data_IF_982260607902
#
_entry.id   IF_982260607902
#
_cell.length_a   1.000
_cell.length_b   1.000
_cell.length_c   1.000
_cell.angle_alpha   90.00
_cell.angle_beta   90.00
_cell.angle_gamma   90.00
#
_symmetry.space_group_name_H-M   'P 1'
#
loop_
_entity.id
_entity.type
_entity.pdbx_description
1 polymer ?
#
# COMPACT_ATOMS: atom_id res chain seq x y z
N UNK A 1 2.55 17.69 1.43
CA UNK A 1 2.57 16.66 1.87
C UNK A 1 1.44 15.76 0.66
N UNK A 2 0.97 16.90 -0.09
CA UNK A 2 0.19 16.61 -1.03
C UNK A 2 0.73 15.69 -2.68
N UNK A 3 2.17 16.31 -2.72
CA UNK A 3 2.97 15.75 -3.73
C UNK A 3 3.55 14.15 -3.76
N UNK A 4 3.56 13.94 -2.91
CA UNK A 4 3.85 12.54 -2.30
C UNK A 4 3.30 11.27 -3.29
N UNK A 5 1.68 11.84 -2.97
CA UNK A 5 0.59 10.91 -3.49
C UNK A 5 0.17 10.90 -4.66
N UNK A 6 0.04 12.23 -5.37
CA UNK A 6 0.04 12.27 -6.61
C UNK A 6 1.38 11.76 -8.24
N UNK A 7 1.93 10.91 -7.47
CA UNK A 7 3.55 10.39 -7.83
C UNK A 7 3.20 8.96 -7.75
N UNK A 8 2.20 8.70 -7.12
CA UNK A 8 1.76 6.73 -7.01
C UNK A 8 -0.13 6.73 -7.78
N UNK A 9 -0.52 7.75 -7.97
CA UNK A 9 -1.87 7.47 -9.00
C UNK A 9 -1.70 6.63 -10.44
N UNK A 10 -0.39 7.04 -10.99
CA UNK A 10 -0.30 6.69 -12.54
C UNK A 10 0.95 5.82 -12.70
N UNK A 11 0.78 4.91 -13.22
CA UNK A 11 2.06 3.76 -13.68
C UNK A 11 3.30 4.55 -14.43
N UNK A 12 4.42 4.53 -13.59
CA UNK A 12 5.70 4.75 -14.32
C UNK A 12 5.96 4.61 -15.89
N UNK A 13 5.57 3.33 -16.05
CA UNK A 13 5.75 2.79 -17.13
C UNK A 13 4.93 2.98 -18.18
N UNK A 14 3.71 2.86 -18.48
CA UNK A 14 2.29 3.13 -19.30
C UNK A 14 1.50 4.52 -19.22
N UNK A 15 1.47 5.26 -18.12
CA UNK A 15 1.28 6.70 -17.84
C UNK A 15 -0.56 6.33 -17.34
N UNK A 16 -0.72 4.75 -17.21
CA UNK A 16 -2.42 4.39 -16.96
C UNK A 16 -2.47 4.66 -15.44
N UNK A 17 -3.58 4.26 -15.07
CA UNK A 17 -4.16 4.47 -13.75
C UNK A 17 -4.00 3.15 -12.92
N UNK A 18 -3.47 3.17 -11.50
CA UNK A 18 -3.15 2.36 -10.63
C UNK A 18 -3.90 1.93 -9.79
N UNK A 19 -4.30 0.54 -9.56
CA UNK A 19 -5.35 0.15 -9.07
C UNK A 19 -5.09 -0.23 -7.27
N UNK A 20 -5.52 0.34 -6.63
CA UNK A 20 -5.02 0.05 -4.92
C UNK A 20 -6.09 -1.30 -4.72
N UNK A 21 -5.25 -2.27 -3.82
CA UNK A 21 -5.65 -3.28 -3.37
C UNK A 21 -5.70 -2.89 -2.03
N UNK A 22 -6.37 -2.83 -0.58
CA UNK A 22 -5.95 -2.97 0.14
C UNK A 22 -6.71 -4.39 1.16
N UNK A 23 -5.89 -4.62 2.34
CA UNK A 23 -5.91 -6.59 2.69
C UNK A 23 -6.57 -5.54 4.24
N UNK A 24 -7.88 -6.14 4.56
CA UNK A 24 -8.17 -5.78 6.44
C UNK A 24 -8.35 -7.43 7.00
N UNK A 25 -7.69 -7.02 8.25
CA UNK A 25 -7.76 -7.90 9.16
C UNK A 25 -9.37 -8.14 9.71
N UNK A 26 -9.49 -9.01 10.56
CA UNK A 26 -10.35 -9.98 11.30
C UNK A 26 -11.66 -8.91 11.67
N UNK A 27 -11.31 -8.04 12.55
CA UNK A 27 -11.88 -6.57 12.99
C UNK A 27 -11.46 -5.47 12.32
N UNK A 28 -11.46 -5.49 10.99
CA UNK A 28 -11.63 -4.47 10.21
C UNK A 28 -10.42 -3.36 10.26
N UNK A 29 -9.61 -3.60 10.68
CA UNK A 29 -8.81 -2.87 10.54
C UNK A 29 -7.33 -3.06 9.55
N UNK A 30 -7.14 -2.08 8.83
CA UNK A 30 -6.07 -2.00 7.51
C UNK A 30 -4.87 -2.61 7.86
N UNK A 31 -4.54 -4.09 7.06
CA UNK A 31 -3.27 -4.76 7.51
C UNK A 31 -2.78 -4.79 6.14
N UNK A 32 -2.67 -3.97 5.94
CA UNK A 32 -1.72 -3.95 4.26
C UNK A 32 -2.54 -3.72 2.70
N UNK A 33 -1.64 -3.48 1.98
CA UNK A 33 -2.32 -3.58 0.64
C UNK A 33 -1.05 -3.27 -0.67
N UNK A 34 -1.19 -3.43 -2.18
CA UNK A 34 -0.20 -2.95 -2.99
C UNK A 34 -1.24 -1.91 -3.64
N UNK A 35 -0.49 -1.98 -5.10
CA UNK A 35 -0.48 -0.84 -5.59
C UNK A 35 -0.78 -1.45 -7.17
N UNK A 36 -1.25 -1.65 -8.19
CA UNK A 36 -0.90 -2.34 -9.37
C UNK A 36 -1.35 -1.56 -10.62
N UNK A 37 -0.84 -1.87 -11.71
CA UNK A 37 -1.01 -0.95 -13.24
C UNK A 37 -1.92 -2.41 -13.75
N UNK A 38 -3.41 -2.04 -14.31
CA UNK A 38 -4.13 -2.92 -14.77
C UNK A 38 -3.63 -3.22 -16.23
N UNK A 39 -3.30 -2.41 -16.78
CA UNK A 39 -2.30 -2.17 -18.03
C UNK A 39 -0.86 -3.55 -17.92
N UNK A 40 -0.21 -2.71 -17.21
CA UNK A 40 1.42 -3.02 -17.39
C UNK A 40 1.22 -4.59 -16.39
N UNK A 41 0.26 -5.00 -15.75
CA UNK A 41 0.15 -5.89 -14.56
C UNK A 41 1.08 -6.19 -13.66
N UNK A 42 1.35 -7.63 -13.07
CA UNK A 42 1.77 -7.61 -11.95
C UNK A 42 3.48 -7.30 -11.81
N UNK A 43 4.17 -6.78 -12.93
CA UNK A 43 5.27 -6.20 -12.96
C UNK A 43 5.10 -4.91 -12.96
N UNK A 44 4.30 -4.39 -12.41
CA UNK A 44 4.05 -2.88 -11.85
C UNK A 44 3.72 -2.69 -10.18
N UNK A 45 3.79 -4.00 -9.61
CA UNK A 45 2.96 -4.03 -8.13
C UNK A 45 4.21 -3.16 -7.62
N UNK A 46 3.54 -2.23 -6.43
CA UNK A 46 4.25 -1.63 -5.93
C UNK A 46 3.85 -1.52 -4.15
N UNK A 47 4.34 -2.26 -3.45
CA UNK A 47 3.86 -2.73 -1.93
C UNK A 47 3.16 -1.40 -1.17
N UNK A 48 2.13 -1.14 -0.69
CA UNK A 48 2.05 0.15 0.80
C UNK A 48 2.89 -0.17 1.70
N UNK A 49 3.94 0.73 1.58
CA UNK A 49 4.54 0.42 2.81
C UNK A 49 4.53 1.10 4.49
N UNK A 50 3.33 2.25 4.27
CA UNK A 50 2.99 3.02 5.19
C UNK A 50 2.23 2.11 6.44
N UNK A 51 1.34 1.02 5.88
CA UNK A 51 0.69 0.87 6.70
C UNK A 51 1.47 -0.62 7.76
N UNK A 52 2.89 -1.21 6.80
CA UNK A 52 3.82 -1.95 7.63
C UNK A 52 4.88 -1.47 8.57
N UNK A 53 4.96 0.19 8.59
CA UNK A 53 5.52 0.35 9.74
C UNK A 53 4.60 0.63 10.91
N UNK A 54 3.25 0.86 10.82
CA UNK A 54 2.68 1.60 11.74
C UNK A 54 2.26 -0.01 12.37
N UNK A 55 1.89 -0.84 11.75
CA UNK A 55 1.71 -2.34 11.67
C UNK A 55 2.60 -2.57 12.69
N UNK A 56 4.21 -2.77 12.07
CA UNK A 56 5.09 -3.13 12.99
C UNK A 56 5.19 -2.44 14.39
N UNK A 57 5.03 -1.18 14.49
CA UNK A 57 5.38 -0.43 15.57
C UNK A 57 4.39 -0.74 16.69
N UNK A 58 2.81 -0.83 16.31
CA UNK A 58 1.96 -1.79 17.07
C UNK A 58 2.01 -2.94 17.56
N UNK A 59 2.78 -3.68 16.67
CA UNK A 59 2.99 -4.92 16.94
C UNK A 59 4.31 -4.82 18.09
N UNK A 60 4.70 -3.81 18.20
CA UNK A 60 6.07 -4.26 19.10
C UNK A 60 5.66 -3.30 20.11
N UNK A 61 4.74 -2.66 20.36
CA UNK A 61 3.94 -2.12 21.28
C UNK A 61 3.54 -2.66 22.06
N UNK A 62 2.76 -3.64 21.55
CA UNK A 62 2.22 -4.83 22.38
C UNK A 62 2.87 -5.75 22.90
N UNK A 63 3.32 -6.32 22.79
CA UNK A 63 4.60 -7.27 23.13
C UNK A 63 5.66 -6.60 24.63
N UNK A 64 5.39 -5.30 24.49
CA UNK A 64 6.13 -4.55 25.79
C UNK A 64 5.33 -4.42 26.85
N UNK A 65 3.90 -4.56 27.20
CA UNK A 65 3.07 -4.70 28.14
C UNK A 65 3.30 -6.27 28.51
#
# INVERSE_FOLDING_TARGET
MESEMEEREHCKACGGDMLSVLYYGADGEPVGGYHVCSNCGPRSVVEMSATAAEIRRKLLERKAS
#
